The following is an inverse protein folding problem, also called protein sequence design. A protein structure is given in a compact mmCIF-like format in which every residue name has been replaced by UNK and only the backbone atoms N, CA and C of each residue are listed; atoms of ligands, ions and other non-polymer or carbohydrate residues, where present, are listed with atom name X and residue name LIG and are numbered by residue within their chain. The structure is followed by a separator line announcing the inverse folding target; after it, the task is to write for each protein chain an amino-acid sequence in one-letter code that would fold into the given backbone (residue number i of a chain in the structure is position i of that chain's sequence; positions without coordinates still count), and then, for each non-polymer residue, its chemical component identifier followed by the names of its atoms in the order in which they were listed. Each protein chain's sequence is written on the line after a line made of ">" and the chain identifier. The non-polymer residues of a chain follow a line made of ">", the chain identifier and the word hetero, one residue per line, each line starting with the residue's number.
data_IF_491190512525
#
_entry.id   IF_491190512525
#
_cell.length_a   1.000
_cell.length_b   1.000
_cell.length_c   1.000
_cell.angle_alpha   90.00
_cell.angle_beta   90.00
_cell.angle_gamma   90.00
#
_symmetry.space_group_name_H-M   'P 1'
#
loop_
_entity.id
_entity.type
_entity.pdbx_description
1 polymer ?
#
# COMPACT_ATOMS: atom_id res chain seq x y z
N UNK A 1 3.07 -7.23 -1.54
CA UNK A 1 3.85 -7.06 -0.76
C UNK A 1 3.55 -7.38 0.06
N UNK A 2 4.56 -7.00 1.19
CA UNK A 2 4.14 -7.50 3.02
C UNK A 2 4.54 -6.29 3.53
N UNK A 3 4.04 -6.27 4.71
CA UNK A 3 4.66 -4.85 5.75
C UNK A 3 4.99 -5.57 6.38
N UNK A 4 6.30 -4.31 6.72
CA UNK A 4 7.62 -4.83 7.73
C UNK A 4 7.10 -3.21 8.77
N UNK A 5 6.88 -4.16 9.73
CA UNK A 5 6.52 -3.24 10.92
C UNK A 5 7.32 -2.50 11.79
N UNK A 6 7.11 -1.08 12.31
CA UNK A 6 8.33 -0.20 13.03
C UNK A 6 9.03 -1.04 14.03
N UNK A 7 9.96 -1.41 14.04
CA UNK A 7 10.83 -2.01 15.40
C UNK A 7 12.47 -1.65 15.17
N UNK A 8 13.02 -2.41 16.13
CA UNK A 8 14.30 -1.92 16.29
C UNK A 8 15.12 -2.49 15.00
N UNK A 9 16.17 -1.94 14.19
CA UNK A 9 16.59 -1.92 13.20
C UNK A 9 16.96 -3.39 12.84
N UNK A 10 17.69 -4.11 13.75
CA UNK A 10 18.09 -5.59 13.79
C UNK A 10 16.71 -6.55 13.99
N UNK A 11 15.76 -6.31 14.05
CA UNK A 11 14.49 -7.39 13.90
C UNK A 11 13.90 -6.77 12.35
N UNK A 12 14.00 -4.91 11.77
CA UNK A 12 13.12 -4.70 10.84
C UNK A 12 13.66 -5.21 9.88
N UNK A 13 15.34 -5.68 9.79
CA UNK A 13 16.17 -6.26 8.82
C UNK A 13 16.38 -8.06 8.75
N UNK A 14 15.83 -8.45 9.96
CA UNK A 14 15.46 -10.04 10.30
C UNK A 14 13.83 -10.39 9.66
N UNK A 15 13.28 -9.32 9.89
CA UNK A 15 11.74 -9.77 9.10
C UNK A 15 11.77 -9.42 7.66
N UNK A 16 12.58 -8.34 6.95
CA UNK A 16 12.49 -8.32 5.27
C UNK A 16 13.46 -9.26 5.07
N UNK A 17 14.18 -9.80 5.83
CA UNK A 17 15.12 -10.85 5.36
C UNK A 17 14.10 -12.11 5.28
N UNK A 18 13.39 -12.50 6.14
CA UNK A 18 12.59 -13.60 6.29
C UNK A 18 11.32 -13.39 5.47
N UNK A 19 11.31 -12.48 5.20
CA UNK A 19 9.85 -12.15 3.80
C UNK A 19 10.41 -12.63 2.66
N UNK A 20 11.41 -12.24 2.32
CA UNK A 20 12.30 -12.42 0.79
C UNK A 20 12.65 -13.98 0.93
N UNK A 21 12.62 -15.02 1.87
CA UNK A 21 12.89 -16.12 2.01
C UNK A 21 11.38 -16.85 1.67
N UNK A 22 10.65 -15.97 1.74
CA UNK A 22 9.37 -16.56 1.67
C UNK A 22 8.32 -16.02 0.34
N UNK A 23 9.73 -15.80 -0.76
CA UNK A 23 9.06 -15.24 -2.06
C UNK A 23 8.32 -14.15 -2.19
N UNK A 24 8.25 -13.15 -1.12
CA UNK A 24 8.07 -11.52 -1.58
C UNK A 24 9.16 -10.68 -2.28
N UNK A 25 8.59 -10.10 -3.49
CA UNK A 25 9.63 -9.16 -3.95
C UNK A 25 9.17 -8.25 -3.83
N UNK A 26 8.52 -7.57 -2.74
CA UNK A 26 8.41 -5.81 -2.62
C UNK A 26 8.11 -6.15 -1.32
N UNK A 27 8.46 -5.43 -0.16
CA UNK A 27 8.34 -4.89 1.13
C UNK A 27 7.81 -3.54 1.56
N UNK A 28 6.97 -3.57 2.08
CA UNK A 28 6.15 -2.25 2.88
C UNK A 28 6.86 -2.00 3.98
N UNK A 29 7.60 -1.15 4.03
CA UNK A 29 8.36 -0.60 5.18
C UNK A 29 7.64 0.58 5.74
N UNK A 30 7.59 0.41 6.93
CA UNK A 30 6.30 1.53 7.98
C UNK A 30 7.80 2.42 8.71
N UNK A 31 6.92 3.56 8.11
CA UNK A 31 8.05 4.97 8.63
C UNK A 31 7.16 5.86 9.33
N UNK A 32 7.75 7.17 9.67
CA UNK A 32 7.06 8.43 9.64
C UNK A 32 6.58 8.73 11.97
N UNK A 33 7.65 8.02 12.26
CA UNK A 33 7.56 8.06 13.79
C UNK A 33 8.94 9.01 13.91
N UNK A 34 10.18 8.73 13.79
CA UNK A 34 11.34 9.44 14.57
C UNK A 34 12.07 9.23 12.74
N UNK A 35 12.49 10.62 12.07
CA UNK A 35 12.64 10.53 10.74
C UNK A 35 14.58 10.29 10.67
N UNK A 36 15.01 10.90 12.02
CA UNK A 36 16.85 10.15 11.67
C UNK A 36 16.37 8.43 11.80
N UNK A 37 16.12 8.00 12.52
CA UNK A 37 15.59 6.63 12.82
C UNK A 37 15.26 5.85 11.64
N UNK A 38 14.08 6.08 11.12
CA UNK A 38 13.52 6.27 10.21
C UNK A 38 14.66 6.06 8.99
N UNK A 39 15.21 6.94 8.77
CA UNK A 39 16.52 6.69 7.89
C UNK A 39 17.21 5.81 7.68
N UNK A 40 17.94 5.37 9.09
CA UNK A 40 18.90 4.90 9.39
C UNK A 40 18.31 3.03 9.50
N UNK A 41 16.49 3.05 9.68
CA UNK A 41 16.43 1.50 9.10
C UNK A 41 16.33 1.47 7.71
N UNK A 42 15.74 2.03 6.53
CA UNK A 42 15.35 2.19 5.52
C UNK A 42 16.91 2.27 4.70
N UNK A 43 18.21 2.08 5.56
CA UNK A 43 19.70 1.99 4.98
C UNK A 43 19.97 0.68 5.07
N UNK A 44 19.81 0.37 6.53
CA UNK A 44 19.73 -1.11 7.29
C UNK A 44 19.68 -2.09 6.79
N UNK A 45 18.17 -1.91 6.32
CA UNK A 45 17.47 -3.02 5.53
C UNK A 45 17.94 -3.05 3.80
N UNK A 46 18.06 -1.36 3.18
CA UNK A 46 18.54 -1.63 1.53
C UNK A 46 19.50 -2.52 1.83
N UNK A 47 20.63 -1.80 2.25
CA UNK A 47 22.12 -3.11 2.61
C UNK A 47 21.65 -4.22 2.73
N UNK A 48 20.51 -4.55 3.43
CA UNK A 48 20.48 -6.55 3.75
C UNK A 48 19.85 -6.58 2.33
N UNK A 49 18.89 -6.28 2.25
CA UNK A 49 18.18 -6.87 0.91
C UNK A 49 18.98 -6.84 -0.03
N UNK A 50 19.82 -6.01 -0.36
CA UNK A 50 20.71 -6.06 -1.56
C UNK A 50 20.42 -6.26 -3.05
N UNK A 51 18.96 -5.80 -3.55
CA UNK A 51 18.71 -5.51 -4.33
C UNK A 51 17.61 -6.63 -4.65
N UNK A 52 17.28 -7.63 -3.96
CA UNK A 52 16.27 -9.04 -3.82
C UNK A 52 14.92 -8.70 -3.72
N UNK A 53 14.74 -7.52 -3.07
CA UNK A 53 13.39 -7.31 -3.46
C UNK A 53 13.47 -5.20 -3.44
N UNK A 54 11.26 -5.10 -3.77
CA UNK A 54 11.58 -3.64 -4.08
C UNK A 54 11.20 -3.43 -2.67
N UNK A 55 12.00 -1.81 -2.40
CA UNK A 55 11.44 -1.35 -1.33
C UNK A 55 10.42 0.01 -1.23
N UNK A 56 9.12 -0.36 -0.58
CA UNK A 56 8.00 0.78 -0.72
C UNK A 56 8.41 1.30 0.91
N UNK A 57 8.25 2.82 0.95
CA UNK A 57 8.04 3.78 2.38
C UNK A 57 6.65 4.14 2.39
N UNK A 58 5.61 3.96 3.75
CA UNK A 58 4.48 4.49 4.25
C UNK A 58 4.88 5.05 5.25
N UNK A 59 4.98 6.20 5.18
CA UNK A 59 4.67 6.99 6.16
C UNK A 59 3.38 7.02 7.60
N UNK A 60 2.64 6.77 6.56
CA UNK A 60 1.05 6.86 7.65
C UNK A 60 0.93 8.31 7.92
N UNK A 61 1.08 9.54 7.25
CA UNK A 61 0.89 10.80 7.24
C UNK A 61 1.87 11.30 8.29
N UNK A 62 3.07 10.84 9.05
CA UNK A 62 4.03 10.89 9.85
C UNK A 62 4.60 11.93 9.93
N UNK A 63 4.91 12.33 8.45
CA UNK A 63 5.96 13.55 8.26
C UNK A 63 5.24 14.89 7.92
N UNK A 64 6.17 16.08 7.85
CA UNK A 64 5.77 16.98 7.40
C UNK A 64 6.32 17.18 6.21
N UNK A 65 5.48 17.91 5.25
CA UNK A 65 6.58 18.10 3.76
C UNK A 65 7.88 18.05 3.65
N UNK A 66 8.97 19.24 4.51
CA UNK A 66 9.85 19.43 4.64
C UNK A 66 10.78 18.31 4.93
N UNK A 67 10.10 17.35 6.15
CA UNK A 67 10.99 16.72 6.58
C UNK A 67 11.09 15.02 5.01
N UNK A 68 9.87 14.90 4.55
CA UNK A 68 9.41 13.82 3.99
C UNK A 68 10.67 14.05 2.52
N UNK A 69 10.58 15.68 2.42
CA UNK A 69 12.04 15.81 1.54
C UNK A 69 13.69 15.71 1.65
N UNK A 70 13.41 16.05 2.67
CA UNK A 70 15.26 15.75 3.55
C UNK A 70 15.33 14.20 3.19
N UNK A 71 14.15 13.67 4.22
CA UNK A 71 14.79 11.67 4.13
C UNK A 71 14.81 11.52 2.61
N UNK A 72 13.77 11.82 2.14
CA UNK A 72 14.15 10.98 0.88
C UNK A 72 15.58 11.78 0.06
N UNK A 73 15.55 12.44 0.21
CA UNK A 73 17.10 13.10 -0.26
C UNK A 73 18.05 12.29 -0.17
N UNK A 74 18.03 12.31 1.28
CA UNK A 74 19.30 11.74 2.12
C UNK A 74 19.38 10.37 1.68
N UNK A 75 18.16 9.21 1.50
CA UNK A 75 17.91 8.22 0.75
C UNK A 75 18.93 8.17 -0.52
N UNK A 76 18.33 8.96 -1.59
CA UNK A 76 18.56 8.88 -2.71
C UNK A 76 20.15 9.46 -3.09
N UNK A 77 20.73 10.25 -2.08
CA UNK A 77 22.30 10.77 -1.61
C UNK A 77 23.02 9.40 -1.34
N UNK A 78 22.75 8.34 -0.54
CA UNK A 78 22.98 7.27 -0.07
C UNK A 78 22.83 6.23 -0.57
N UNK A 79 22.47 6.05 -2.40
CA UNK A 79 22.16 5.35 -3.04
C UNK A 79 21.16 4.13 -2.65
N UNK A 80 19.94 4.23 -2.00
CA UNK A 80 18.81 3.84 -1.31
C UNK A 80 17.58 3.88 -3.11
N UNK A 81 17.38 3.10 -3.51
CA UNK A 81 16.61 3.07 -4.42
C UNK A 81 15.11 2.45 -4.07
N UNK A 82 14.11 3.17 -4.08
CA UNK A 82 12.75 2.81 -3.38
C UNK A 82 11.60 2.80 -5.03
N UNK A 83 10.56 2.11 -4.70
CA UNK A 83 9.54 2.07 -5.33
C UNK A 83 8.65 3.04 -4.99
N UNK A 84 8.39 3.58 -4.38
CA UNK A 84 7.51 4.58 -3.83
C UNK A 84 7.63 5.05 -2.43
N UNK A 85 7.21 6.18 -2.26
CA UNK A 85 6.82 6.93 -1.13
C UNK A 85 5.23 6.88 -0.56
N UNK A 86 4.57 6.29 0.37
CA UNK A 86 3.13 6.45 0.29
C UNK A 86 2.87 7.35 1.68
N UNK A 87 2.15 8.23 1.33
CA UNK A 87 1.50 9.14 2.07
C UNK A 87 2.08 9.82 3.02
N UNK A 88 3.08 10.86 2.60
CA UNK A 88 4.31 10.96 3.32
C UNK A 88 3.51 11.78 4.43
N UNK A 89 2.47 12.92 3.91
CA UNK A 89 1.95 14.41 4.80
C UNK A 89 0.87 13.87 5.53
N UNK A 90 0.12 14.45 5.94
CA UNK A 90 -1.42 14.83 6.73
C UNK A 90 -2.72 14.34 5.42
N UNK A 91 -3.23 13.65 5.47
CA UNK A 91 -4.35 13.65 4.54
C UNK A 91 -4.80 14.68 3.79
N UNK A 92 -4.75 16.05 4.63
CA UNK A 92 -5.98 17.50 4.19
C UNK A 92 -4.58 17.98 3.77
N UNK A 93 -3.78 17.85 4.09
CA UNK A 93 -2.48 18.81 3.40
C UNK A 93 -1.87 18.17 1.70
N UNK A 94 -2.88 18.73 0.89
CA UNK A 94 -2.91 18.68 -0.66
C UNK A 94 -1.45 18.96 -1.19
N UNK A 95 -1.44 20.77 -0.04
CA UNK A 95 -0.14 21.24 -1.16
C UNK A 95 1.37 20.82 -0.39
N UNK A 96 0.76 20.34 0.42
CA UNK A 96 2.41 19.43 1.42
C UNK A 96 2.32 18.28 0.59
N UNK A 97 1.62 17.55 0.58
CA UNK A 97 1.88 16.23 -0.60
C UNK A 97 2.21 16.60 -1.90
N UNK A 98 1.78 17.54 -2.63
CA UNK A 98 2.16 18.25 -3.95
C UNK A 98 3.63 18.93 -4.13
N UNK A 99 4.24 19.53 -2.46
CA UNK A 99 5.55 20.02 -2.40
C UNK A 99 6.23 18.60 -2.46
N UNK A 100 6.22 17.53 -2.19
CA UNK A 100 6.69 16.28 -1.85
C UNK A 100 7.42 15.85 -3.35
N UNK A 101 6.17 15.85 -3.87
CA UNK A 101 5.42 14.90 -5.30
C UNK A 101 6.62 15.53 -6.44
N UNK A 102 6.77 17.39 -6.32
CA UNK A 102 7.89 18.22 -7.13
C UNK A 102 8.77 17.97 -6.67
N UNK A 103 9.83 17.37 -5.70
CA UNK A 103 10.96 17.35 -5.30
C UNK A 103 11.60 16.16 -4.70
N UNK A 104 10.72 15.24 -5.41
CA UNK A 104 11.86 14.09 -4.91
C UNK A 104 11.61 13.05 -6.35
N UNK A 105 12.68 12.18 -6.61
CA UNK A 105 12.28 11.16 -7.84
C UNK A 105 11.65 10.11 -7.87
N UNK A 106 11.86 9.80 -6.13
CA UNK A 106 11.12 8.95 -5.69
C UNK A 106 9.11 8.44 -6.36
N UNK A 107 8.59 7.87 -7.06
CA UNK A 107 6.95 8.31 -7.06
C UNK A 107 6.04 8.66 -6.22
N UNK A 108 5.79 9.50 -5.36
CA UNK A 108 4.66 9.34 -4.43
C UNK A 108 3.57 9.19 -4.48
N UNK A 109 3.02 8.26 -3.36
CA UNK A 109 1.34 7.54 -3.15
C UNK A 109 0.51 8.18 -2.64
N UNK A 110 -0.61 8.32 -2.70
CA UNK A 110 -1.73 9.22 -1.88
C UNK A 110 -2.73 8.13 -1.17
N UNK A 111 -2.83 7.59 -0.56
CA UNK A 111 -3.51 7.05 0.71
C UNK A 111 -4.57 7.57 1.15
N UNK A 112 -4.19 8.17 2.59
CA UNK A 112 -5.66 8.17 3.25
C UNK A 112 -6.14 10.42 2.67
N UNK A 113 -5.00 11.12 1.53
CA UNK A 113 -5.73 11.64 0.79
C UNK A 113 -6.90 10.96 -0.01
N UNK A 114 -7.35 10.16 -0.23
CA UNK A 114 -8.23 9.35 -1.28
C UNK A 114 -9.59 8.51 -0.71
N UNK A 115 -10.62 8.83 -0.45
CA UNK A 115 -11.89 8.54 0.08
C UNK A 115 -13.12 8.22 -1.28
N UNK A 116 -12.68 8.85 -2.66
CA UNK A 116 -13.78 9.42 -3.22
C UNK A 116 -13.65 9.77 -4.68
N UNK A 117 -14.18 9.38 -5.84
CA UNK A 117 -13.82 9.64 -6.81
C UNK A 117 -13.61 11.11 -7.01
N UNK A 118 -14.14 11.87 -6.49
CA UNK A 118 -13.92 13.93 -6.80
C UNK A 118 -12.50 13.94 -6.22
N UNK A 119 -12.05 13.28 -4.86
CA UNK A 119 -10.77 13.96 -4.45
C UNK A 119 -9.68 12.89 -5.11
N UNK A 120 -9.95 12.04 -6.00
CA UNK A 120 -8.63 11.47 -6.98
C UNK A 120 -8.78 12.31 -7.95
N UNK A 121 -9.72 12.74 -8.89
CA UNK A 121 -9.80 13.69 -9.26
C UNK A 121 -9.25 15.35 -9.20
N UNK A 122 -9.18 15.59 -7.84
CA UNK A 122 -8.40 17.23 -7.49
C UNK A 122 -7.09 16.91 -7.62
N UNK A 123 -6.56 15.38 -6.95
CA UNK A 123 -5.67 15.07 -6.92
C UNK A 123 -4.66 15.20 -8.06
N UNK A 124 -5.47 14.22 -9.01
CA UNK A 124 -4.94 14.66 -10.61
C UNK A 124 -4.37 15.87 -11.19
N UNK A 125 -5.30 16.81 -10.84
CA UNK A 125 -5.88 18.00 -11.55
C UNK A 125 -4.60 18.58 -10.74
N UNK A 126 -4.09 18.70 -9.51
CA UNK A 126 -3.02 18.93 -9.09
C UNK A 126 -2.08 18.63 -9.08
N UNK A 127 -2.06 17.43 -9.86
CA UNK A 127 -0.55 16.68 -9.77
C UNK A 127 0.33 16.70 -8.43
N UNK A 128 -0.57 16.26 -7.44
CA UNK A 128 -0.17 16.23 -6.10
C UNK A 128 0.26 14.60 -5.85
N UNK A 129 -0.19 13.49 -6.45
CA UNK A 129 0.39 12.14 -6.34
C UNK A 129 1.04 11.81 -7.39
N UNK A 130 1.53 10.45 -7.95
CA UNK A 130 2.21 9.82 -9.01
C UNK A 130 1.36 8.72 -9.12
N UNK A 131 0.92 7.85 -7.99
CA UNK A 131 0.25 6.89 -7.25
C UNK A 131 -0.87 6.89 -6.74
N UNK A 132 -2.25 5.99 -6.87
CA UNK A 132 -3.23 6.55 -5.77
C UNK A 132 -3.36 4.75 -5.55
N UNK A 133 -3.29 4.97 -3.97
CA UNK A 133 -4.17 3.60 -3.17
C UNK A 133 -5.73 3.77 -2.86
N UNK A 134 -6.15 2.97 -3.63
CA UNK A 134 -7.33 2.44 -3.82
C UNK A 134 -7.85 1.15 -2.59
N UNK A 135 -8.85 1.55 -1.64
CA UNK A 135 -8.74 0.30 -0.67
C UNK A 135 -10.31 0.80 -0.19
N UNK A 136 -11.03 -1.04 -0.28
CA UNK A 136 -12.47 -1.06 -0.55
C UNK A 136 -13.06 -0.46 0.49
N UNK A 137 -12.48 -0.25 1.81
CA UNK A 137 -13.02 0.29 3.20
C UNK A 137 -13.04 1.38 3.27
N UNK A 138 -12.02 2.33 2.22
CA UNK A 138 -11.88 3.87 2.42
C UNK A 138 -13.36 4.67 1.59
N UNK A 139 -13.00 4.12 0.21
CA UNK A 139 -13.98 4.53 -1.24
C UNK A 139 -15.41 3.52 -1.11
N UNK A 140 -15.77 3.02 0.40
CA UNK A 140 -17.27 2.91 0.48
C UNK A 140 -17.40 1.64 -1.10
N UNK A 141 -17.27 0.58 -1.11
CA UNK A 141 -16.60 -0.75 -1.77
C UNK A 141 -16.48 -0.06 -3.13
N UNK A 142 -16.97 -1.36 -3.67
CA UNK A 142 -16.39 -1.64 -5.59
C UNK A 142 -17.21 -0.55 -6.54
N UNK A 143 -18.23 0.11 -6.03
CA UNK A 143 -18.81 1.09 -7.18
C UNK A 143 -17.77 2.48 -7.45
N UNK A 144 -17.59 2.25 -6.13
CA UNK A 144 -16.58 4.07 -6.31
C UNK A 144 -15.37 3.48 -6.63
N UNK A 145 -14.82 2.45 -5.81
CA UNK A 145 -13.38 2.18 -6.08
C UNK A 145 -13.53 1.65 -8.10
N UNK A 146 -13.78 1.24 -8.22
CA UNK A 146 -13.90 0.96 -10.42
C UNK A 146 -14.26 2.62 -10.96
N UNK A 147 -15.08 3.19 -10.26
CA UNK A 147 -14.81 4.83 -10.25
C UNK A 147 -13.55 5.81 -10.45
N UNK A 148 -12.64 5.36 -9.58
CA UNK A 148 -11.46 6.03 -9.09
C UNK A 148 -10.33 5.34 -9.93
N UNK A 149 -10.67 3.91 -10.06
CA UNK A 149 -9.25 3.12 -10.97
C UNK A 149 -9.69 3.87 -12.53
N UNK A 150 -11.04 3.88 -13.30
CA UNK A 150 -11.49 4.67 -14.50
C UNK A 150 -10.90 6.04 -14.28
N UNK A 151 -10.82 6.69 -13.50
CA UNK A 151 -10.62 8.22 -14.02
C UNK A 151 -8.97 8.36 -13.92
N UNK A 152 -8.26 7.41 -12.88
CA UNK A 152 -6.80 7.39 -12.89
C UNK A 152 -6.66 6.94 -14.05
N UNK A 153 -7.12 6.07 -14.99
CA UNK A 153 -6.98 5.04 -15.79
C UNK A 153 -6.73 6.16 -17.08
N UNK A 154 -8.14 6.85 -17.24
CA UNK A 154 -7.82 8.18 -18.23
C UNK A 154 -7.08 8.99 -18.21
N UNK A 155 -6.53 9.24 -16.97
CA UNK A 155 -5.21 10.42 -16.76
C UNK A 155 -3.74 9.70 -17.01
N UNK A 156 -3.75 8.68 -17.03
CA UNK A 156 -2.70 7.75 -16.85
C UNK A 156 -1.96 7.75 -15.62
N UNK A 157 -2.96 7.37 -14.70
CA UNK A 157 -2.14 7.83 -13.42
C UNK A 157 -2.21 6.33 -13.13
N UNK A 158 -1.73 5.69 -12.37
CA UNK A 158 -1.39 4.03 -12.19
C UNK A 158 -2.18 4.09 -10.43
N UNK A 159 -2.59 2.93 -10.59
CA UNK A 159 -3.38 2.54 -8.86
C UNK A 159 -2.22 0.94 -8.07
N UNK A 160 -2.15 1.43 -7.00
CA UNK A 160 -2.66 -0.08 -6.18
C UNK A 160 -3.70 -0.06 -5.35
N UNK A 161 -3.72 -1.91 -5.33
CA UNK A 161 -5.09 -1.94 -4.53
C UNK A 161 -4.80 -2.35 -3.13
N UNK A 162 -4.83 -1.79 -2.25
CA UNK A 162 -4.50 -2.00 -0.84
C UNK A 162 -5.75 -2.32 0.14
N UNK A 163 -5.55 -3.05 1.37
CA UNK A 163 -6.59 -3.14 2.36
C UNK A 163 -6.33 -2.51 3.84
N UNK A 164 -6.99 -2.69 4.96
CA UNK A 164 -6.96 -1.97 6.28
C UNK A 164 -6.56 -3.35 6.43
N UNK A 165 -6.38 -3.69 8.25
CA UNK A 165 -6.95 -4.94 8.94
C UNK A 165 -8.17 -5.83 8.26
N UNK A 166 -8.17 -6.41 7.63
CA UNK A 166 -9.74 -6.63 6.41
C UNK A 166 -9.36 -8.18 6.81
N UNK A 167 -11.00 -8.80 6.89
CA UNK A 167 -11.00 -10.35 6.55
C UNK A 167 -11.19 -10.48 5.05
N UNK A 168 -10.92 -11.81 4.43
CA UNK A 168 -10.75 -12.32 3.28
C UNK A 168 -11.94 -11.98 2.85
N UNK A 169 -13.15 -11.70 2.90
CA UNK A 169 -14.32 -10.80 1.94
C UNK A 169 -13.54 -9.58 1.65
N UNK A 170 -13.55 -8.68 2.35
CA UNK A 170 -13.03 -7.65 1.60
C UNK A 170 -11.73 -7.78 0.84
N UNK A 171 -11.00 -8.45 0.91
CA UNK A 171 -9.50 -8.88 0.05
C UNK A 171 -10.00 -9.50 -0.83
N UNK A 172 -10.52 -10.75 -0.89
CA UNK A 172 -11.60 -11.29 -2.44
C UNK A 172 -12.29 -10.40 -2.99
N UNK A 173 -13.06 -9.45 -2.77
CA UNK A 173 -13.42 -8.26 -3.10
C UNK A 173 -12.31 -7.80 -4.16
N UNK A 174 -11.45 -7.02 -3.56
CA UNK A 174 -10.26 -6.43 -4.00
C UNK A 174 -9.52 -7.24 -4.85
N UNK A 175 -9.15 -8.51 -4.66
CA UNK A 175 -8.37 -9.06 -5.78
C UNK A 175 -9.10 -9.16 -7.54
N UNK A 176 -10.79 -9.41 -7.40
CA UNK A 176 -11.43 -9.31 -8.11
C UNK A 176 -11.38 -7.79 -8.96
N UNK A 177 -11.26 -7.05 -8.15
CA UNK A 177 -10.91 -5.80 -8.88
C UNK A 177 -9.65 -5.88 -9.61
N UNK A 178 -8.60 -5.35 -8.76
CA UNK A 178 -7.40 -5.90 -9.04
C UNK A 178 -7.28 -6.54 -10.61
N UNK A 179 -7.80 -7.47 -10.72
CA UNK A 179 -7.86 -8.47 -11.79
C UNK A 179 -8.75 -8.23 -13.14
N UNK A 180 -9.84 -7.02 -12.99
CA UNK A 180 -10.80 -6.89 -13.85
C UNK A 180 -10.24 -5.25 -13.98
N UNK A 181 -9.13 -4.58 -13.57
CA UNK A 181 -8.12 -3.56 -13.87
C UNK A 181 -7.27 -3.44 -13.79
N UNK A 182 -6.47 -4.64 -14.23
CA UNK A 182 -4.69 -4.75 -14.43
C UNK A 182 -4.31 -3.88 -14.86
N UNK A 183 -5.22 -3.12 -16.21
CA UNK A 183 -4.52 -2.22 -16.66
C UNK A 183 -4.03 -0.94 -16.43
N UNK A 184 -4.55 -0.43 -15.27
CA UNK A 184 -4.49 0.59 -14.46
C UNK A 184 -3.67 0.17 -12.83
N UNK A 185 -4.51 -0.85 -12.06
CA UNK A 185 -3.77 -1.35 -11.12
C UNK A 185 -3.12 -1.91 -11.31
N UNK A 186 -2.02 -1.45 -10.79
CA UNK A 186 -0.84 -2.42 -11.31
C UNK A 186 0.53 -2.83 -10.04
N UNK A 187 -0.10 -1.97 -8.71
CA UNK A 187 -0.13 -2.71 -7.87
C UNK A 187 -0.48 -3.55 -6.82
N UNK A 188 0.01 -4.48 -5.67
CA UNK A 188 -1.24 -4.85 -5.05
C UNK A 188 -0.18 -4.68 -3.44
N UNK A 189 -1.27 -4.81 -2.45
CA UNK A 189 -1.19 -4.64 -0.67
C UNK A 189 -2.10 -5.14 0.27
N UNK A 190 -2.06 -6.08 -0.45
CA UNK A 190 -3.41 -7.24 0.10
C UNK A 190 -3.39 -8.29 1.90
N UNK A 191 -2.29 -7.63 2.49
CA UNK A 191 -1.58 -8.62 3.34
C UNK A 191 -2.17 -8.73 4.66
N UNK A 192 -3.83 -7.93 4.59
CA UNK A 192 -4.67 -7.54 5.75
C UNK A 192 -4.88 -9.09 6.80
N UNK A 193 -5.37 -10.33 5.95
CA UNK A 193 -6.09 -11.38 6.48
C UNK A 193 -4.45 -11.96 7.09
N UNK A 194 -3.15 -12.21 6.48
CA UNK A 194 -2.25 -12.32 7.01
C UNK A 194 -1.73 -11.73 8.24
N UNK A 195 -2.31 -10.95 8.51
CA UNK A 195 -1.68 -9.86 9.72
C UNK A 195 -2.86 -10.43 10.83
N UNK A 196 -3.98 -10.75 10.59
CA UNK A 196 -4.99 -10.96 11.37
C UNK A 196 -4.71 -12.92 12.93
N UNK A 197 -4.79 -12.60 13.46
CA UNK A 197 -4.81 -13.93 14.38
C UNK A 197 -6.12 -14.78 13.71
N UNK A 198 -6.80 -14.45 13.05
CA UNK A 198 -8.04 -15.07 12.71
C UNK A 198 -8.53 -14.49 11.72
N UNK A 199 -8.91 -15.26 10.61
CA UNK A 199 -9.80 -14.98 10.07
C UNK A 199 -11.27 -15.79 9.95
N UNK A 200 -12.50 -15.68 9.74
CA UNK A 200 -13.45 -16.35 10.13
C UNK A 200 -13.64 -16.49 8.71
N UNK A 201 -13.63 -16.21 7.46
CA UNK A 201 -13.81 -16.84 6.30
C UNK A 201 -13.21 -18.14 5.72
N UNK A 202 -13.96 -19.39 5.14
CA UNK A 202 -14.01 -19.77 4.21
C UNK A 202 -14.18 -19.72 2.71
N UNK A 203 -13.41 -20.09 1.87
CA UNK A 203 -13.15 -20.15 0.84
C UNK A 203 -13.09 -18.37 0.45
N UNK A 204 -13.16 -18.09 -0.83
CA UNK A 204 -12.82 -16.71 -1.39
C UNK A 204 -11.42 -16.69 -2.08
N UNK A 205 -10.57 -16.01 -1.26
CA UNK A 205 -9.54 -15.79 -1.52
C UNK A 205 -8.30 -16.75 -0.98
N UNK A 206 -7.21 -17.09 -1.56
CA UNK A 206 -6.13 -18.15 -1.05
C UNK A 206 -4.55 -17.59 -1.29
N UNK A 207 -4.02 -17.54 0.09
CA UNK A 207 -3.00 -17.00 0.20
C UNK A 207 -1.81 -18.16 -0.03
N UNK A 208 -0.82 -18.24 -0.66
CA UNK A 208 0.40 -19.08 -0.53
C UNK A 208 1.68 -18.30 -0.63
N UNK A 209 1.96 -18.13 0.50
CA UNK A 209 3.04 -16.98 0.89
C UNK A 209 2.99 -15.83 0.38
N UNK A 210 3.71 -15.08 -0.33
CA UNK A 210 3.55 -14.29 -1.86
C UNK A 210 2.91 -14.37 -2.78
N UNK A 211 2.04 -15.10 -3.03
CA UNK A 211 1.12 -14.92 -4.22
C UNK A 211 -0.52 -15.26 -3.48
N UNK A 212 -1.32 -14.28 -4.08
CA UNK A 212 -2.83 -14.46 -4.03
C UNK A 212 -3.49 -14.85 -5.00
N UNK A 213 -4.43 -15.84 -5.04
CA UNK A 213 -5.41 -16.69 -6.01
C UNK A 213 -6.88 -16.11 -5.72
N UNK A 214 -7.62 -16.39 -6.46
CA UNK A 214 -9.21 -16.46 -6.26
C UNK A 214 -9.47 -18.00 -7.15
N UNK A 215 -10.52 -18.82 -6.75
CA UNK A 215 -11.15 -19.65 -7.42
C UNK A 215 -12.30 -19.24 -8.48
N UNK A 216 -12.15 -20.34 -9.52
CA UNK A 216 -13.16 -19.94 -10.41
C UNK A 216 -14.85 -20.50 -10.16
N UNK A 217 -15.16 -19.81 -9.77
CA UNK A 217 -16.40 -20.33 -9.30
C UNK A 217 -17.55 -18.93 -9.19
N UNK A 218 -18.61 -18.88 -8.91
CA UNK A 218 -19.74 -17.79 -9.25
C UNK A 218 -19.52 -16.69 -7.51
N UNK A 219 -19.68 -15.70 -7.94
CA UNK A 219 -19.39 -14.52 -6.79
C UNK A 219 -18.08 -14.31 -6.53
N UNK A 220 -17.77 -14.01 -4.86
CA UNK A 220 -16.53 -14.37 -4.13
C UNK A 220 -16.24 -15.28 -3.94
N UNK A 221 -16.30 -16.60 -4.50
CA UNK A 221 -16.21 -17.84 -3.89
C UNK A 221 -16.09 -18.26 -2.20
N UNK A 222 -16.62 -17.17 -1.17
CA UNK A 222 -17.05 -18.15 -0.18
C UNK A 222 -17.81 -18.83 0.09
N UNK A 223 -17.38 -19.73 0.85
CA UNK A 223 -18.26 -20.60 1.69
C UNK A 223 -18.78 -20.69 2.57
N UNK A 224 -18.35 -20.25 3.68
CA UNK A 224 -18.97 -20.01 4.89
C UNK A 224 -18.48 -18.77 5.53
N UNK A 225 -19.20 -18.07 6.74
CA UNK A 225 -18.61 -17.30 7.63
C UNK A 225 -18.74 -17.29 8.68
N UNK A 226 -17.56 -17.74 9.65
CA UNK A 226 -17.94 -18.35 10.83
C UNK A 226 -18.39 -16.94 12.18
N UNK A 227 -18.79 -17.13 12.81
CA UNK A 227 -19.23 -16.36 14.16
C UNK A 227 -19.90 -15.08 13.79
N UNK A 228 -20.94 -15.34 12.84
CA UNK A 228 -22.29 -14.34 12.73
C UNK A 228 -23.51 -14.34 13.80
N UNK A 229 -23.78 -13.20 14.10
CA UNK A 229 -24.46 -13.09 14.97
C UNK A 229 -25.84 -12.73 14.42
N UNK A 230 -27.16 -12.76 14.32
CA UNK A 230 -27.74 -12.53 14.00
C UNK A 230 -28.04 -10.77 14.41
N UNK A 231 -28.37 -9.61 14.34
CA UNK A 231 -28.71 -8.52 15.22
C UNK A 231 -29.97 -8.47 14.71
N UNK A 232 -30.93 -8.67 16.28
CA UNK A 232 -32.38 -8.44 16.23
C UNK A 232 -32.69 -7.05 16.17
#
# INVERSE_FOLDING_TARGET
>A
DITISVDYIDKMVADSLSAIERGFESLKIKVGKDIGLDIERVKAIHAAVEGRALLRLDANQGWTAKQAVHAMRTLEEAGVVLELLEQPVKAADISGLKYVTDRVNTPVMADESVFSPSQVMDLIQQRAADIINIKLMKTGGLSNAIRIADIAGIYGVPCMIGCMIESSISVAAAVHLAVAKSDVITKVDLDGPSLGQFDPVSGGVHFNESEISISDVPGLGITEVRGLEMLG
#
